data_IF_391522589020
#
_entry.id   IF_391522589020
#
_cell.length_a   1.000
_cell.length_b   1.000
_cell.length_c   1.000
_cell.angle_alpha   90.00
_cell.angle_beta   90.00
_cell.angle_gamma   90.00
#
_symmetry.space_group_name_H-M   'P 1'
#
loop_
_entity.id
_entity.type
_entity.pdbx_description
1 polymer ?
#
# COMPACT_ATOMS: atom_id res chain seq x y z
N UNK A 1 74.35 33.00 17.79
CA UNK A 1 73.15 33.12 17.70
C UNK A 1 72.45 31.55 17.17
N UNK A 2 71.76 31.19 17.46
CA UNK A 2 70.89 29.75 17.36
C UNK A 2 69.74 29.63 16.35
N UNK A 3 69.90 29.10 15.67
CA UNK A 3 68.84 29.55 14.82
C UNK A 3 67.93 27.99 15.13
N UNK A 4 66.74 28.19 15.47
CA UNK A 4 65.84 26.94 15.75
C UNK A 4 64.95 26.96 14.57
N UNK A 5 65.21 25.60 13.89
CA UNK A 5 63.80 24.83 12.81
C UNK A 5 63.18 24.22 13.10
N UNK A 6 61.78 24.85 13.38
CA UNK A 6 60.74 24.33 13.60
C UNK A 6 60.27 23.38 12.33
N UNK A 7 60.09 21.85 12.52
CA UNK A 7 59.82 20.85 11.98
C UNK A 7 58.34 20.93 11.81
N UNK A 8 57.30 21.47 11.15
CA UNK A 8 55.70 21.11 11.21
C UNK A 8 55.89 19.76 10.64
N UNK A 9 55.59 18.84 11.57
CA UNK A 9 55.04 17.11 10.77
C UNK A 9 53.71 17.61 10.27
N UNK A 10 52.86 17.48 8.74
CA UNK A 10 52.08 17.43 8.82
C UNK A 10 51.55 15.59 9.02
N UNK A 11 50.52 15.27 10.08
CA UNK A 11 50.04 14.02 9.93
C UNK A 11 48.86 14.10 8.87
N UNK A 12 48.92 12.99 7.82
CA UNK A 12 47.49 12.72 7.41
C UNK A 12 47.19 11.55 7.27
N UNK A 13 46.25 11.05 8.30
CA UNK A 13 45.00 10.24 8.36
C UNK A 13 44.70 9.61 7.29
N UNK A 14 44.30 9.21 6.37
CA UNK A 14 43.57 8.77 5.47
C UNK A 14 42.97 7.75 5.50
N UNK A 15 41.54 7.64 6.17
CA UNK A 15 40.28 6.42 6.53
C UNK A 15 40.24 5.65 5.01
N UNK A 16 40.73 4.82 4.64
CA UNK A 16 40.34 3.24 4.12
C UNK A 16 39.27 2.95 4.25
N UNK A 17 37.58 3.47 4.04
CA UNK A 17 36.78 2.66 4.10
C UNK A 17 36.22 1.35 3.02
N UNK A 18 36.55 0.25 3.38
CA UNK A 18 36.22 -0.72 2.59
C UNK A 18 34.22 -1.07 2.05
N UNK A 19 34.35 -1.42 1.06
CA UNK A 19 32.94 -1.44 0.70
C UNK A 19 32.24 -3.08 1.35
N UNK A 20 31.02 -2.46 2.30
CA UNK A 20 30.88 -4.54 3.20
C UNK A 20 29.03 -4.33 2.66
N UNK A 21 28.97 -4.92 1.70
CA UNK A 21 27.80 -5.51 1.46
C UNK A 21 27.22 -6.85 2.38
N UNK A 22 25.92 -6.42 2.84
CA UNK A 22 25.43 -7.41 3.65
C UNK A 22 23.94 -7.41 2.85
N UNK A 23 23.46 -9.03 3.15
CA UNK A 23 22.32 -9.50 2.11
C UNK A 23 21.70 -10.20 2.92
N UNK A 24 20.56 -9.81 3.53
CA UNK A 24 19.55 -11.24 4.15
C UNK A 24 18.53 -11.52 3.00
N UNK A 25 17.46 -12.09 3.06
CA UNK A 25 16.19 -12.29 1.98
C UNK A 25 15.57 -11.75 1.50
N UNK A 26 15.38 -10.42 2.45
CA UNK A 26 14.47 -9.56 2.16
C UNK A 26 15.23 -7.99 1.72
N UNK A 27 16.52 -7.93 2.10
CA UNK A 27 17.37 -6.77 1.86
C UNK A 27 18.89 -6.71 1.73
N UNK A 28 19.10 -5.89 1.24
CA UNK A 28 20.56 -5.46 0.77
C UNK A 28 20.92 -4.39 1.48
N UNK A 29 22.42 -4.27 2.01
CA UNK A 29 22.74 -3.46 2.55
C UNK A 29 24.07 -3.17 2.29
N UNK A 30 24.33 -1.79 1.30
CA UNK A 30 25.47 -1.47 1.36
C UNK A 30 26.44 -0.60 1.72
N UNK A 31 27.58 -0.21 2.79
CA UNK A 31 28.19 0.56 3.67
C UNK A 31 29.51 0.96 2.46
N UNK A 32 29.42 1.84 2.51
CA UNK A 32 30.92 2.43 1.64
C UNK A 32 31.34 3.86 2.40
N UNK A 33 32.12 4.77 1.47
CA UNK A 33 32.38 5.85 2.29
C UNK A 33 31.74 7.08 2.38
N UNK A 34 30.49 6.67 1.36
CA UNK A 34 29.40 7.93 1.58
C UNK A 34 27.79 7.72 2.22
N UNK A 35 28.35 6.54 3.09
CA UNK A 35 27.22 5.78 4.20
C UNK A 35 26.91 4.38 4.22
N UNK A 36 25.31 4.24 4.40
CA UNK A 36 24.91 3.03 4.19
C UNK A 36 23.62 3.34 3.47
N UNK A 37 23.68 2.24 2.64
CA UNK A 37 22.17 2.22 1.50
C UNK A 37 21.63 0.96 1.65
N UNK A 38 20.71 0.76 1.94
CA UNK A 38 19.63 0.02 2.18
C UNK A 38 18.45 -0.56 1.18
N UNK A 39 18.62 -1.59 0.77
CA UNK A 39 17.37 -1.75 -0.52
C UNK A 39 16.47 -2.89 -0.04
N UNK A 40 15.26 -3.07 -0.27
CA UNK A 40 14.40 -4.32 -0.50
C UNK A 40 14.66 -5.10 -2.12
N UNK A 41 14.87 -6.20 -1.98
CA UNK A 41 15.39 -7.53 -2.95
C UNK A 41 14.48 -7.27 -3.95
N UNK A 42 15.02 -7.38 -5.31
CA UNK A 42 14.22 -7.44 -6.60
C UNK A 42 13.58 -9.08 -6.16
N UNK A 43 12.65 -8.87 -6.41
CA UNK A 43 11.73 -10.73 -6.65
C UNK A 43 11.08 -10.97 -5.57
N UNK A 44 11.07 -10.17 -4.36
CA UNK A 44 10.34 -10.37 -2.83
C UNK A 44 8.99 -9.99 -3.12
N UNK A 45 8.37 -10.45 -2.19
CA UNK A 45 6.90 -10.01 -2.10
C UNK A 45 6.87 -9.04 -1.20
N UNK A 46 7.60 -9.19 -0.36
CA UNK A 46 8.03 -7.38 -0.18
C UNK A 46 8.03 -5.96 -0.65
N UNK A 47 9.26 -6.58 -1.69
CA UNK A 47 9.66 -5.38 -2.91
C UNK A 47 8.15 -4.72 -3.87
N UNK A 48 7.76 -6.23 -4.21
CA UNK A 48 5.74 -6.29 -4.88
C UNK A 48 5.07 -5.29 -4.11
N UNK A 49 4.85 -5.92 -2.86
CA UNK A 49 3.65 -5.31 -1.97
C UNK A 49 3.92 -3.40 -2.21
N UNK A 50 5.56 -3.50 -1.29
CA UNK A 50 5.81 -1.69 -1.36
C UNK A 50 5.79 -1.15 -2.74
N UNK A 51 6.35 -1.91 -3.80
CA UNK A 51 6.20 -0.99 -5.00
C UNK A 51 4.72 -0.76 -5.56
N UNK A 52 3.42 -1.85 -5.47
CA UNK A 52 2.38 -1.82 -5.72
C UNK A 52 1.23 -0.51 -4.73
N UNK A 53 1.99 -0.54 -3.42
CA UNK A 53 1.87 0.18 -2.52
C UNK A 53 1.81 1.80 -2.79
N UNK A 54 3.11 2.09 -2.92
CA UNK A 54 3.67 3.41 -3.57
C UNK A 54 2.83 3.93 -4.70
N UNK A 55 2.54 3.01 -5.59
CA UNK A 55 2.59 3.19 -6.95
C UNK A 55 1.17 3.56 -7.19
N UNK A 56 -0.25 2.82 -5.68
CA UNK A 56 -1.29 3.01 -6.55
C UNK A 56 -2.24 3.42 -4.95
N UNK A 57 -1.69 4.12 -4.04
CA UNK A 57 -2.15 4.09 -2.55
C UNK A 57 -2.90 5.47 -2.91
N UNK A 58 -2.89 6.47 -3.58
CA UNK A 58 -3.59 7.21 -4.31
C UNK A 58 -5.03 7.32 -4.61
N UNK A 59 -4.82 6.43 -5.84
CA UNK A 59 -5.67 5.92 -6.46
C UNK A 59 -6.85 4.81 -5.40
N UNK A 60 -6.24 4.04 -4.74
CA UNK A 60 -7.32 3.41 -3.45
C UNK A 60 -8.23 4.38 -2.77
N UNK A 61 -6.83 5.12 -2.10
CA UNK A 61 -7.76 6.29 -0.99
C UNK A 61 -8.72 7.36 -1.83
N UNK A 62 -8.78 7.39 -2.92
CA UNK A 62 -9.88 8.09 -3.93
C UNK A 62 -10.79 6.82 -3.98
N UNK A 63 -10.72 6.04 -4.70
CA UNK A 63 -11.97 4.73 -4.43
C UNK A 63 -12.46 4.50 -3.22
N UNK A 64 -11.58 4.36 -2.07
CA UNK A 64 -12.04 4.44 -0.67
C UNK A 64 -13.07 5.56 -0.62
N UNK A 65 -12.88 6.99 -0.77
CA UNK A 65 -13.58 8.01 -0.42
C UNK A 65 -14.39 8.20 -1.88
N UNK A 66 -14.64 7.60 -2.91
CA UNK A 66 -15.62 7.77 -3.69
C UNK A 66 -16.20 6.61 -4.34
N UNK A 67 -16.63 5.21 -3.76
CA UNK A 67 -16.92 4.30 -4.51
C UNK A 67 -17.66 4.51 -5.52
N UNK A 68 -18.02 3.53 -6.48
CA UNK A 68 -17.60 3.75 -7.42
C UNK A 68 -18.96 2.76 -7.51
N UNK A 69 -20.07 2.79 -8.19
CA UNK A 69 -20.54 1.43 -9.11
C UNK A 69 -20.42 1.30 -11.07
N UNK A 70 -19.75 2.66 -11.27
CA UNK A 70 -19.35 2.32 -12.68
C UNK A 70 -17.98 1.10 -12.55
N UNK A 71 -17.40 0.49 -11.73
CA UNK A 71 -16.55 -0.32 -11.79
C UNK A 71 -16.91 -1.92 -12.27
N UNK A 72 -16.19 -2.56 -13.22
CA UNK A 72 -16.86 -3.79 -13.89
C UNK A 72 -17.61 -4.89 -13.44
N UNK A 73 -16.85 -5.08 -11.90
CA UNK A 73 -17.33 -5.80 -11.04
C UNK A 73 -18.65 -5.32 -10.06
N UNK A 74 -18.88 -4.15 -9.93
CA UNK A 74 -19.89 -3.55 -9.20
C UNK A 74 -21.65 -3.22 -10.34
N UNK A 75 -20.91 -3.03 -11.74
CA UNK A 75 -22.00 -3.29 -12.90
C UNK A 75 -22.34 -4.51 -13.02
N UNK A 76 -21.29 -5.18 -13.06
CA UNK A 76 -22.02 -7.06 -13.62
C UNK A 76 -22.75 -7.29 -12.20
N UNK A 77 -22.22 -7.09 -11.22
CA UNK A 77 -23.25 -7.52 -9.77
C UNK A 77 -24.68 -7.05 -9.92
N UNK A 78 -24.56 -5.93 -10.02
CA UNK A 78 -25.98 -4.82 -10.36
C UNK A 78 -26.63 -5.48 -11.65
N UNK A 79 -25.92 -5.88 -12.69
CA UNK A 79 -27.25 -6.10 -14.02
C UNK A 79 -27.65 -7.48 -13.41
N UNK A 80 -26.49 -8.61 -13.31
CA UNK A 80 -27.23 -10.06 -12.24
C UNK A 80 -28.55 -9.60 -11.22
N UNK A 81 -28.46 -8.80 -10.34
CA UNK A 81 -29.32 -8.09 -9.52
C UNK A 81 -30.50 -7.60 -9.95
N UNK A 82 -30.54 -6.47 -11.10
CA UNK A 82 -31.63 -6.20 -11.90
C UNK A 82 -31.93 -7.02 -12.51
N UNK A 83 -31.76 -8.42 -13.25
CA UNK A 83 -32.31 -9.79 -14.18
C UNK A 83 -33.19 -10.44 -13.31
N UNK A 84 -32.59 -10.73 -12.09
CA UNK A 84 -33.07 -11.79 -11.11
C UNK A 84 -34.43 -10.72 -10.32
N UNK A 85 -34.33 -9.77 -10.21
CA UNK A 85 -35.31 -8.51 -9.76
C UNK A 85 -36.65 -8.21 -10.57
N UNK A 86 -35.87 -8.03 -12.06
CA UNK A 86 -37.14 -8.03 -13.35
C UNK A 86 -38.07 -9.45 -13.55
N UNK A 87 -37.48 -10.84 -13.02
CA UNK A 87 -37.73 -12.01 -13.28
C UNK A 87 -39.03 -12.64 -11.93
N UNK A 88 -38.75 -12.03 -10.75
CA UNK A 88 -39.23 -11.79 -9.59
C UNK A 88 -40.30 -11.61 -9.84
N UNK A 89 -40.15 -9.32 -10.22
CA UNK A 89 -40.97 -8.77 -10.47
C UNK A 89 -42.10 -9.21 -11.36
N UNK A 90 -41.97 -9.36 -12.71
CA UNK A 90 -42.99 -10.08 -13.64
C UNK A 90 -43.62 -11.19 -13.23
N UNK A 91 -43.58 -12.40 -12.21
CA UNK A 91 -43.74 -13.25 -11.88
C UNK A 91 -44.79 -12.42 -10.25
N UNK A 92 -44.40 -11.32 -10.33
CA UNK A 92 -45.45 -10.89 -8.89
C UNK A 92 -46.35 -10.22 -9.31
N UNK A 93 -46.31 -9.45 -10.80
CA UNK A 93 -46.91 -8.80 -11.77
C UNK A 93 -48.06 -9.80 -11.74
N UNK A 94 -48.02 -10.79 -12.73
CA UNK A 94 -48.46 -11.20 -13.20
C UNK A 94 -49.79 -12.01 -12.27
N UNK A 95 -48.71 -12.69 -10.89
CA UNK A 95 -49.60 -13.96 -10.29
C UNK A 95 -50.43 -12.79 -9.03
N UNK A 96 -50.12 -11.70 -8.72
CA UNK A 96 -50.68 -10.79 -7.44
C UNK A 96 -51.43 -9.93 -8.06
N UNK A 97 -51.40 -9.04 -9.36
CA UNK A 97 -52.00 -8.01 -9.52
C UNK A 97 -52.86 -8.48 -10.94
N UNK A 98 -52.44 -9.16 -12.15
CA UNK A 98 -52.72 -9.11 -13.37
C UNK A 98 -53.86 -10.30 -13.34
N UNK A 99 -53.31 -11.54 -12.76
CA UNK A 99 -54.48 -12.76 -13.04
C UNK A 99 -56.14 -12.25 -12.19
N UNK A 100 -55.14 -11.96 -10.52
CA UNK A 100 -56.86 -11.40 -9.52
C UNK A 100 -57.39 -10.12 -10.28
N UNK A 101 -56.88 -9.26 -10.65
CA UNK A 101 -57.74 -7.86 -11.47
C UNK A 101 -58.93 -8.70 -12.53
N UNK A 102 -57.56 -9.59 -13.26
CA UNK A 102 -58.38 -9.59 -14.59
C UNK A 102 -59.93 -10.59 -14.42
N UNK A 103 -59.42 -11.08 -13.03
CA UNK A 103 -60.65 -12.19 -12.48
C UNK A 103 -61.69 -11.65 -12.39
N UNK A 104 -61.90 -10.31 -11.83
CA UNK A 104 -62.68 -9.55 -11.37
C UNK A 104 -63.16 -8.39 -12.57
N UNK A 105 -62.45 -7.85 -13.32
CA UNK A 105 -62.73 -7.11 -14.62
C UNK A 105 -62.41 -5.91 -13.90
N UNK A 106 -61.27 -5.96 -13.08
CA UNK A 106 -60.61 -4.30 -12.32
C UNK A 106 -59.46 -4.19 -13.20
N UNK A 107 -58.96 -4.49 -14.03
CA UNK A 107 -57.32 -4.32 -14.54
C UNK A 107 -56.91 -3.01 -14.66
N UNK A 108 -58.33 -2.29 -15.04
CA UNK A 108 -58.17 -0.64 -15.64
C UNK A 108 -58.64 -0.01 -14.13
N UNK A 109 -58.80 -0.33 -13.36
CA UNK A 109 -59.41 0.51 -11.50
C UNK A 109 -58.59 1.40 -11.31
N UNK A 110 -58.59 2.39 -10.57
CA UNK A 110 -57.59 3.30 -9.31
C UNK A 110 -56.98 2.22 -8.66
N UNK A 111 -57.75 0.92 -8.23
CA UNK A 111 -56.89 -0.08 -7.17
C UNK A 111 -55.63 -0.49 -8.23
N UNK A 112 -56.11 -0.95 -9.42
CA UNK A 112 -55.28 -1.87 -10.31
C UNK A 112 -53.75 -0.46 -10.32
N UNK A 113 -54.37 0.65 -10.98
CA UNK A 113 -53.40 1.97 -11.09
C UNK A 113 -52.59 1.84 -9.74
N UNK A 114 -52.81 2.00 -8.15
CA UNK A 114 -51.99 1.92 -7.36
C UNK A 114 -51.36 0.51 -6.77
N UNK A 115 -51.56 -0.65 -7.27
CA UNK A 115 -51.07 -1.79 -6.93
C UNK A 115 -49.46 -2.04 -7.89
N UNK A 116 -49.75 -1.53 -9.32
CA UNK A 116 -48.95 -1.26 -9.88
C UNK A 116 -47.70 -0.19 -9.55
N UNK A 117 -48.39 1.04 -9.43
CA UNK A 117 -47.14 1.78 -8.54
C UNK A 117 -46.61 1.31 -7.60
N UNK A 118 -47.07 0.72 -6.61
CA UNK A 118 -46.40 0.36 -5.48
C UNK A 118 -45.34 -0.76 -6.16
N UNK A 119 -45.97 -1.94 -6.88
CA UNK A 119 -44.72 -2.65 -7.39
C UNK A 119 -43.72 -1.80 -8.13
N UNK A 120 -43.83 -0.90 -9.25
CA UNK A 120 -42.75 0.01 -9.89
C UNK A 120 -42.04 0.40 -8.23
N UNK A 121 -42.84 1.20 -7.22
CA UNK A 121 -41.56 1.65 -5.94
C UNK A 121 -40.85 0.97 -5.34
N UNK A 122 -41.49 -0.21 -5.04
CA UNK A 122 -40.68 -1.47 -4.57
C UNK A 122 -39.62 -2.11 -5.58
N UNK A 123 -39.62 -1.90 -6.81
CA UNK A 123 -39.02 -2.03 -7.87
C UNK A 123 -37.35 -0.95 -7.67
N UNK A 124 -37.82 0.17 -7.56
CA UNK A 124 -36.97 1.06 -7.18
C UNK A 124 -36.14 1.04 -6.22
N UNK A 125 -37.26 0.81 -5.14
CA UNK A 125 -36.39 1.19 -3.35
C UNK A 125 -35.16 -0.99 -3.69
N UNK A 126 -35.71 -1.45 -4.31
CA UNK A 126 -34.91 -2.47 -4.25
C UNK A 126 -33.29 -2.05 -5.09
N UNK A 127 -33.68 -2.12 -6.23
CA UNK A 127 -32.28 -1.73 -6.62
C UNK A 127 -31.63 -0.37 -5.95
N UNK A 128 -32.55 1.09 -5.39
CA UNK A 128 -31.31 1.98 -5.08
C UNK A 128 -30.59 1.33 -3.56
N UNK A 129 -31.54 0.48 -2.72
CA UNK A 129 -30.72 -0.53 -1.58
C UNK A 129 -29.38 -1.18 -1.94
N UNK A 130 -29.90 -1.92 -3.31
CA UNK A 130 -29.01 -2.92 -3.60
C UNK A 130 -27.53 -2.06 -3.84
N UNK A 131 -27.66 -1.12 -4.25
CA UNK A 131 -26.76 -0.33 -5.44
C UNK A 131 -26.07 0.37 -4.05
N UNK A 132 -26.65 0.88 -3.19
CA UNK A 132 -26.40 1.47 -1.65
C UNK A 132 -24.88 0.10 -1.11
N UNK A 133 -25.60 -0.96 -0.64
CA UNK A 133 -24.93 -1.89 -0.39
C UNK A 133 -23.75 -2.55 -1.20
N UNK A 134 -24.01 -2.24 -2.75
CA UNK A 134 -22.27 -2.39 -3.38
C UNK A 134 -21.15 -1.50 -2.92
N UNK A 135 -21.98 -0.34 -3.11
CA UNK A 135 -20.96 0.91 -2.65
C UNK A 135 -20.49 0.77 -1.06
N UNK A 136 -21.10 0.75 -0.11
CA UNK A 136 -20.85 0.42 1.06
C UNK A 136 -19.47 -0.75 1.68
N UNK A 137 -19.77 -1.96 0.60
CA UNK A 137 -19.46 -3.28 0.67
C UNK A 137 -17.98 -2.83 -0.84
N UNK A 138 -17.74 -2.38 -1.47
CA UNK A 138 -16.63 -1.80 -2.25
C UNK A 138 -15.96 -0.68 -1.36
N UNK A 139 -16.06 0.14 -0.34
CA UNK A 139 -15.79 0.70 0.62
C UNK A 139 -14.80 0.18 1.86
N UNK A 140 -15.17 -0.87 2.22
CA UNK A 140 -15.25 -1.49 3.09
C UNK A 140 -14.33 -2.10 2.32
N UNK A 141 -14.41 -2.67 1.35
CA UNK A 141 -13.12 -3.94 0.69
C UNK A 141 -11.68 -3.30 0.12
N UNK A 142 -12.40 -1.99 0.14
CA UNK A 142 -10.69 -1.03 -0.19
C UNK A 142 -10.46 -0.15 0.97
N UNK A 143 -10.78 -0.52 2.10
CA UNK A 143 -10.55 0.30 2.94
C UNK A 143 -9.31 -1.03 4.00
N UNK A 144 -10.05 -2.08 3.53
CA UNK A 144 -9.35 -3.98 4.36
C UNK A 144 -8.07 -3.79 3.39
N UNK A 145 -8.04 -3.54 2.16
CA UNK A 145 -7.19 -3.46 0.92
C UNK A 145 -6.22 -2.77 1.73
N UNK A 146 -6.45 -0.97 1.72
CA UNK A 146 -5.47 -0.21 2.27
C UNK A 146 -4.76 -0.77 3.58
N UNK A 147 -5.31 -1.00 4.71
CA UNK A 147 -5.20 -1.78 5.79
C UNK A 147 -3.80 -3.01 5.44
N UNK A 148 -4.36 -3.55 4.80
CA UNK A 148 -3.14 -5.04 4.80
C UNK A 148 -2.05 -4.43 3.80
N UNK A 149 -2.22 -3.66 3.02
CA UNK A 149 -0.98 -3.05 2.01
C UNK A 149 -0.42 -2.14 3.13
N UNK A 150 -0.34 -0.87 4.24
CA UNK A 150 -0.30 -0.32 4.84
C UNK A 150 0.70 -1.35 6.12
N UNK A 151 0.23 -2.11 6.20
CA UNK A 151 0.57 -3.21 7.69
C UNK A 151 1.84 -3.71 6.63
N UNK A 152 1.71 -4.40 5.27
CA UNK A 152 2.86 -4.87 4.72
C UNK A 152 4.33 -3.78 4.24
N UNK A 153 3.37 -2.94 4.29
CA UNK A 153 4.79 -1.80 3.74
C UNK A 153 5.23 -1.39 5.20
N UNK A 154 4.64 -0.69 6.03
CA UNK A 154 5.23 -0.79 7.33
C UNK A 154 6.42 -2.04 7.97
N UNK A 155 6.07 -3.26 7.42
CA UNK A 155 6.91 -4.29 7.90
C UNK A 155 8.39 -4.04 6.81
N UNK A 156 8.06 -3.81 5.36
CA UNK A 156 8.80 -3.15 4.76
C UNK A 156 9.72 -2.45 4.97
N UNK A 157 9.60 -1.07 5.67
CA UNK A 157 10.34 0.08 5.59
C UNK A 157 11.22 -0.58 7.01
N UNK A 158 10.42 -1.07 8.09
CA UNK A 158 11.06 -1.21 9.43
C UNK A 158 12.24 -2.54 8.97
N UNK A 159 11.94 -3.25 7.92
CA UNK A 159 13.26 -4.37 7.42
C UNK A 159 14.20 -3.25 6.56
N UNK A 160 14.32 -2.39 6.56
CA UNK A 160 14.97 -1.61 5.85
C UNK A 160 15.79 -1.04 6.83
N UNK A 161 15.29 -0.13 7.80
CA UNK A 161 15.43 0.98 8.79
C UNK A 161 16.19 0.08 10.06
N UNK A 162 15.75 -1.04 10.38
CA UNK A 162 16.71 -1.98 10.91
C UNK A 162 17.92 -2.73 11.02
N UNK A 163 18.12 -2.95 9.63
CA UNK A 163 19.06 -3.22 8.44
C UNK A 163 19.98 -2.19 8.73
N UNK A 164 19.77 -0.79 8.29
CA UNK A 164 20.33 0.15 8.34
C UNK A 164 21.09 1.13 9.62
N UNK A 165 20.43 0.82 10.83
CA UNK A 165 21.17 0.34 12.22
C UNK A 165 21.82 -0.05 12.32
N UNK A 166 21.56 -1.64 11.98
CA UNK A 166 22.90 -2.92 12.22
C UNK A 166 23.70 -2.94 11.52
N UNK A 167 23.94 -2.32 10.37
CA UNK A 167 25.30 -1.74 9.26
C UNK A 167 25.89 -0.71 9.41
N UNK A 168 25.15 0.32 10.10
CA UNK A 168 25.93 1.46 11.23
C UNK A 168 26.60 0.95 12.39
N UNK A 169 26.40 -0.27 13.24
CA UNK A 169 26.76 -0.52 14.13
C UNK A 169 27.92 -1.28 13.85
N UNK A 170 28.26 -1.96 12.84
CA UNK A 170 28.94 -3.22 12.32
C UNK A 170 30.22 -2.48 11.55
N UNK A 171 29.74 -1.39 10.77
CA UNK A 171 31.03 -0.17 10.27
C UNK A 171 31.59 0.47 11.14
N UNK A 172 30.77 1.14 12.43
CA UNK A 172 32.02 1.84 13.34
C UNK A 172 32.81 0.87 14.50
N UNK A 173 32.79 -0.14 14.20
CA UNK A 173 33.59 -1.68 15.04
C UNK A 173 34.56 -2.00 14.28
N UNK A 174 34.46 -1.35 13.12
CA UNK A 174 36.41 -1.64 11.67
C UNK A 174 36.83 -0.72 11.51
N UNK A 175 37.00 0.23 12.43
CA UNK A 175 37.94 1.30 12.03
C UNK A 175 39.60 1.02 12.77
N UNK A 176 40.24 0.62 11.39
CA UNK A 176 41.13 -0.09 11.81
C UNK A 176 42.13 1.30 11.53
N UNK A 177 42.77 2.06 12.60
CA UNK A 177 43.71 3.41 12.80
C UNK A 177 44.79 3.02 12.59
N UNK A 178 45.64 2.83 11.51
CA UNK A 178 47.19 2.37 11.41
C UNK A 178 47.77 3.87 11.41
N UNK A 179 48.10 3.73 13.24
CA UNK A 179 48.61 4.87 12.80
C UNK A 179 50.78 4.42 13.15
N UNK A 180 51.11 5.09 12.35
CA UNK A 180 52.92 5.02 12.22
C UNK A 180 53.74 6.15 13.26
N UNK A 181 53.72 6.04 14.19
CA UNK A 181 54.44 7.00 15.10
C UNK A 181 55.91 6.62 14.59
N UNK A 182 56.43 7.36 13.61
CA UNK A 182 57.83 8.14 13.57
C UNK A 182 58.37 9.05 14.86
N UNK A 183 58.86 7.90 16.04
CA UNK A 183 60.15 8.66 17.31
C UNK A 183 61.41 9.06 16.46
N UNK A 184 61.53 10.28 15.93
CA UNK A 184 63.26 10.21 16.01
C UNK A 184 63.25 11.34 17.25
N UNK A 185 64.75 10.14 17.60
CA UNK A 185 65.01 9.95 18.81
C UNK A 185 66.18 11.22 18.66
N UNK A 186 66.51 12.81 19.42
CA UNK A 186 67.79 13.50 19.43
C UNK A 186 68.24 12.56 20.51
N UNK A 187 69.44 12.16 19.67
CA UNK A 187 70.88 11.82 20.81
C UNK A 187 72.12 13.24 20.67
N UNK A 188 71.87 13.38 21.98
CA UNK A 188 72.76 14.64 22.35
C UNK A 188 73.89 13.73 22.72
N UNK A 189 75.15 14.09 22.12
CA UNK A 189 76.42 13.46 22.12
C UNK A 189 76.75 14.37 23.26
N UNK A 190 77.54 13.99 24.14
CA UNK A 190 78.93 14.80 25.04
C UNK A 190 79.75 14.96 24.43
#
# INVERSE_FOLDING_TARGET
MGGGSSSKSKSSSSTTYSKTTTKNPYVTSVTDNNGTTTKLNDGTAYKSIYDYTNANMDDLLEEYRRPSLDTPTNQALLQAYTKNLNESSHNALENNIVNPLSNRNMIRSSQATNMYNNLAKSINDSISDYSAQLLANSQTNTGNMINLLMNAYLQGHNAVNGNQALSLQTSSGNATTTGSSKTSGVSYGL
#
